data_IF_820013126550
#
_entry.id   IF_820013126550
#
_cell.length_a   1.000
_cell.length_b   1.000
_cell.length_c   1.000
_cell.angle_alpha   90.00
_cell.angle_beta   90.00
_cell.angle_gamma   90.00
#
_symmetry.space_group_name_H-M   'P 1'
#
loop_
_entity.id
_entity.type
_entity.pdbx_description
1 polymer ?
#
# COMPACT_ATOMS: atom_id res chain seq x y z
N UNK A 1 -31.53 9.59 -34.94
CA UNK A 1 -30.87 9.93 -33.50
C UNK A 1 -31.10 8.88 -32.37
N UNK A 2 -31.16 7.48 -32.75
CA UNK A 2 -30.32 6.14 -31.78
C UNK A 2 -29.00 6.12 -31.86
N UNK A 3 -28.32 6.59 -33.13
CA UNK A 3 -27.24 6.19 -32.71
C UNK A 3 -26.06 6.93 -32.58
N UNK A 4 -26.44 8.19 -32.13
CA UNK A 4 -25.28 9.20 -31.15
C UNK A 4 -25.35 9.18 -29.66
N UNK A 5 -26.34 8.56 -29.22
CA UNK A 5 -26.03 7.90 -27.90
C UNK A 5 -25.52 6.87 -27.47
N UNK A 6 -25.10 5.70 -27.77
CA UNK A 6 -24.05 5.00 -28.18
C UNK A 6 -22.78 5.67 -28.01
N UNK A 7 -22.19 6.23 -29.28
CA UNK A 7 -21.13 6.85 -29.03
C UNK A 7 -20.50 8.04 -27.47
N UNK A 8 -21.37 8.26 -26.97
CA UNK A 8 -21.26 9.37 -25.40
C UNK A 8 -21.34 8.40 -24.74
N UNK A 9 -22.21 7.66 -24.92
CA UNK A 9 -21.71 6.37 -23.42
C UNK A 9 -20.47 6.04 -23.61
N UNK A 10 -20.17 5.75 -24.49
CA UNK A 10 -18.50 4.82 -24.57
C UNK A 10 -17.49 5.84 -24.41
N UNK A 11 -17.50 6.89 -24.55
CA UNK A 11 -16.27 8.18 -24.13
C UNK A 11 -16.76 8.52 -22.84
N UNK A 12 -18.17 8.18 -22.11
CA UNK A 12 -17.60 8.20 -20.43
C UNK A 12 -17.22 7.15 -20.02
N UNK A 13 -17.21 5.92 -20.20
CA UNK A 13 -16.82 4.62 -19.65
C UNK A 13 -15.11 4.83 -20.08
N UNK A 14 -14.43 5.24 -21.17
CA UNK A 14 -13.44 4.99 -21.20
C UNK A 14 -12.69 6.32 -20.32
N UNK A 15 -13.00 7.04 -19.82
CA UNK A 15 -12.79 8.04 -18.79
C UNK A 15 -13.15 7.94 -17.47
N UNK A 16 -13.70 7.04 -16.75
CA UNK A 16 -13.25 6.36 -15.71
C UNK A 16 -12.13 5.10 -15.51
N UNK A 17 -11.54 4.67 -16.36
CA UNK A 17 -10.16 3.99 -16.63
C UNK A 17 -9.04 4.81 -16.26
N UNK A 18 -9.12 5.82 -16.12
CA UNK A 18 -8.02 6.66 -16.03
C UNK A 18 -7.50 7.21 -14.93
N UNK A 19 -8.17 6.56 -13.82
CA UNK A 19 -8.00 7.10 -12.19
C UNK A 19 -7.48 6.13 -11.59
N UNK A 20 -6.91 4.95 -12.08
CA UNK A 20 -6.22 3.93 -11.35
C UNK A 20 -4.67 4.31 -12.37
N UNK A 21 -3.45 4.17 -10.77
CA UNK A 21 -2.15 4.69 -11.29
C UNK A 21 -1.65 5.69 -11.54
N UNK A 22 -1.02 6.65 -10.98
CA UNK A 22 0.06 7.32 -10.97
C UNK A 22 0.87 6.63 -10.51
N UNK A 23 1.39 5.63 -11.04
CA UNK A 23 2.42 4.36 -10.55
C UNK A 23 3.54 4.41 -11.76
N UNK A 24 4.54 4.95 -11.71
CA UNK A 24 5.73 4.67 -12.58
C UNK A 24 6.36 3.45 -12.61
N UNK A 25 5.72 2.72 -13.10
CA UNK A 25 5.95 0.95 -13.36
C UNK A 25 7.47 0.98 -14.25
N UNK A 26 8.21 0.94 -13.84
CA UNK A 26 9.36 0.40 -14.79
C UNK A 26 9.77 -0.79 -14.93
N UNK A 27 9.26 -1.11 -16.26
CA UNK A 27 9.35 -2.23 -16.97
C UNK A 27 10.82 -2.54 -16.81
N UNK A 28 11.31 -3.40 -16.52
CA UNK A 28 12.74 -4.62 -16.42
C UNK A 28 13.83 -3.64 -15.36
N UNK A 29 13.01 -2.91 -14.76
CA UNK A 29 13.78 -2.41 -13.04
C UNK A 29 13.29 -3.67 -11.79
N UNK A 30 13.70 -3.94 -10.68
CA UNK A 30 13.60 -4.87 -9.89
C UNK A 30 12.74 -3.82 -8.46
N UNK A 31 12.74 -2.62 -9.20
CA UNK A 31 11.56 -1.99 -8.29
C UNK A 31 10.93 -0.83 -9.14
N UNK A 32 9.34 -0.87 -7.97
CA UNK A 32 8.37 0.07 -8.85
C UNK A 32 8.10 1.32 -7.64
N UNK A 33 8.06 2.29 -7.98
CA UNK A 33 7.87 3.60 -7.26
C UNK A 33 6.08 4.02 -7.56
N UNK A 34 5.02 4.47 -6.47
CA UNK A 34 4.36 5.42 -6.58
C UNK A 34 3.99 6.06 -6.06
N UNK A 35 2.90 7.43 -5.78
CA UNK A 35 2.55 8.08 -4.97
C UNK A 35 0.96 7.57 -4.40
N UNK A 36 1.20 7.79 -2.96
CA UNK A 36 -0.09 7.68 -2.88
C UNK A 36 -0.64 8.89 -2.25
N UNK A 37 -1.82 9.16 -2.30
CA UNK A 37 -2.51 10.31 -1.70
C UNK A 37 -3.24 9.81 -0.35
N UNK A 38 -2.96 10.89 0.26
CA UNK A 38 -3.37 10.31 1.43
C UNK A 38 -4.83 11.57 2.02
N UNK A 39 -5.77 11.28 3.03
CA UNK A 39 -6.73 11.80 3.29
C UNK A 39 -6.32 13.28 3.05
N UNK A 40 -5.06 13.38 4.52
CA UNK A 40 -4.86 14.57 4.74
C UNK A 40 -3.72 14.49 3.97
N UNK A 41 -3.19 16.24 3.75
CA UNK A 41 -2.41 16.77 2.96
C UNK A 41 -0.92 16.58 2.69
N UNK A 42 -0.45 15.45 2.83
CA UNK A 42 0.95 14.37 2.69
C UNK A 42 0.70 13.32 1.44
N UNK A 43 1.07 13.85 0.73
CA UNK A 43 1.80 12.68 -0.21
C UNK A 43 2.93 11.68 0.55
N UNK A 44 2.53 10.01 0.10
CA UNK A 44 4.09 9.54 0.49
C UNK A 44 4.45 8.83 -0.72
N UNK A 45 5.47 9.03 -1.00
CA UNK A 45 6.20 8.14 -2.55
C UNK A 45 6.49 6.40 -1.59
N UNK A 46 6.31 5.76 -2.18
CA UNK A 46 6.20 4.15 -1.85
C UNK A 46 7.31 3.82 -3.19
N UNK A 47 8.24 3.31 -2.42
CA UNK A 47 9.38 2.33 -3.52
C UNK A 47 9.42 1.10 -2.92
N UNK A 48 9.54 0.16 -3.72
CA UNK A 48 8.82 -1.53 -3.22
C UNK A 48 10.52 -2.04 -4.11
N UNK A 49 10.89 -3.05 -3.66
CA UNK A 49 12.15 -3.95 -4.14
C UNK A 49 11.13 -5.40 -4.60
N UNK A 50 11.29 -5.48 -6.12
CA UNK A 50 10.70 -6.54 -6.56
C UNK A 50 11.54 -7.14 -7.21
N UNK A 51 12.70 -7.63 -6.28
CA UNK A 51 13.68 -8.33 -6.46
C UNK A 51 13.21 -10.03 -5.93
N UNK A 52 13.49 -11.05 -6.79
CA UNK A 52 13.18 -12.05 -6.59
C UNK A 52 11.94 -13.18 -7.64
N UNK A 53 11.23 -12.02 -8.68
CA UNK A 53 10.01 -12.36 -8.91
C UNK A 53 8.71 -11.71 -8.05
N UNK A 54 8.98 -10.98 -7.46
CA UNK A 54 7.61 -10.04 -6.70
C UNK A 54 7.05 -9.38 -8.01
N UNK A 55 5.83 -9.21 -7.64
CA UNK A 55 4.74 -7.93 -8.27
C UNK A 55 4.15 -6.83 -7.34
N UNK A 56 3.48 -5.68 -7.69
CA UNK A 56 3.18 -5.14 -6.92
C UNK A 56 1.57 -4.28 -8.34
N UNK A 57 1.08 -4.20 -7.62
CA UNK A 57 -0.14 -3.31 -7.53
C UNK A 57 -0.68 -2.26 -6.76
N UNK A 58 -0.54 -0.79 -7.24
CA UNK A 58 -1.01 0.42 -6.30
C UNK A 58 -2.15 0.64 -6.84
N UNK A 59 -3.13 0.89 -5.75
CA UNK A 59 -4.44 1.37 -5.81
C UNK A 59 -4.52 2.64 -4.98
N UNK A 60 -5.46 3.61 -5.02
CA UNK A 60 -5.11 4.84 -4.04
C UNK A 60 -5.71 4.24 -2.74
N UNK A 61 -4.50 4.90 -2.45
CA UNK A 61 -4.03 4.94 -0.78
C UNK A 61 -3.94 3.51 -0.40
N UNK A 62 -3.34 2.50 -1.50
CA UNK A 62 -3.13 0.76 -1.07
C UNK A 62 -2.01 0.59 -2.07
N UNK A 63 -1.24 -0.68 -1.29
CA UNK A 63 -0.19 -1.19 -2.24
C UNK A 63 -0.03 -2.83 -1.92
N UNK A 64 -0.88 -3.36 -2.97
CA UNK A 64 -0.67 -4.85 -2.44
C UNK A 64 0.48 -5.41 -3.22
N UNK A 65 0.73 -6.31 -2.86
CA UNK A 65 2.38 -7.00 -2.90
C UNK A 65 1.88 -8.65 -3.03
N UNK A 66 2.77 -9.32 -4.02
CA UNK A 66 2.86 -10.29 -4.61
C UNK A 66 3.67 -11.49 -4.72
N UNK A 67 3.73 -12.41 -4.14
CA UNK A 67 5.50 -12.74 -4.49
C UNK A 67 5.30 -13.64 -5.74
N UNK A 68 4.93 -13.33 -6.52
CA UNK A 68 4.70 -13.95 -7.92
C UNK A 68 3.94 -13.15 -9.09
N UNK A 69 3.84 -13.81 -9.82
CA UNK A 69 2.83 -12.51 -11.09
C UNK A 69 1.71 -12.40 -10.76
N UNK A 70 0.99 -11.59 -10.99
CA UNK A 70 -0.55 -10.78 -10.67
C UNK A 70 -1.22 -11.87 -11.28
N UNK A 71 -2.14 -12.71 -11.03
CA UNK A 71 -3.12 -12.87 -11.94
C UNK A 71 -4.97 -12.93 -11.08
N UNK A 72 -5.50 -13.19 -11.88
CA UNK A 72 -6.95 -13.08 -11.46
C UNK A 72 -7.24 -13.83 -10.17
N UNK A 73 -6.59 -15.09 -9.83
CA UNK A 73 -6.31 -15.95 -8.84
C UNK A 73 -5.72 -15.95 -7.78
N UNK A 74 -4.32 -15.31 -7.55
CA UNK A 74 -3.53 -15.09 -6.76
C UNK A 74 -4.46 -13.41 -5.75
N UNK A 75 -4.09 -14.29 -4.21
CA UNK A 75 -4.10 -13.17 -3.37
C UNK A 75 -2.70 -12.27 -2.93
N UNK A 76 -2.82 -11.19 -2.99
CA UNK A 76 -1.58 -10.21 -2.36
C UNK A 76 -1.08 -11.20 -1.01
N UNK A 77 0.02 -10.94 -0.82
CA UNK A 77 0.92 -11.66 0.42
C UNK A 77 0.58 -10.83 1.63
N UNK A 78 0.54 -9.34 0.85
CA UNK A 78 1.08 -8.03 1.77
C UNK A 78 0.27 -6.99 1.71
N UNK A 79 -0.23 -5.84 2.35
CA UNK A 79 -0.93 -4.78 1.90
C UNK A 79 -0.44 -4.06 2.73
N UNK A 80 -0.26 -2.56 2.15
CA UNK A 80 0.62 -1.23 2.41
C UNK A 80 -0.90 -0.54 2.58
N UNK A 81 -1.46 0.19 3.30
CA UNK A 81 -2.35 1.07 3.39
C UNK A 81 -1.71 2.74 4.13
N UNK A 82 -2.14 3.56 3.50
CA UNK A 82 -2.01 5.46 4.40
C UNK A 82 -3.16 5.70 5.17
N UNK A 83 -3.31 6.10 6.75
CA UNK A 83 -3.85 6.03 7.43
C UNK A 83 -4.18 7.41 7.88
N UNK A 84 -5.35 7.93 8.37
CA UNK A 84 -5.77 9.58 9.00
C UNK A 84 -4.68 8.92 10.27
N UNK A 85 -4.79 10.59 10.94
CA UNK A 85 -3.92 10.52 12.48
C UNK A 85 -5.14 9.76 13.19
N UNK A 86 -6.47 9.87 13.50
CA UNK A 86 -7.16 9.08 14.37
C UNK A 86 -7.45 7.80 14.08
N UNK A 87 -6.79 6.96 13.12
CA UNK A 87 -6.81 5.76 13.01
C UNK A 87 -5.90 5.46 13.53
N UNK A 88 -4.51 6.12 12.93
CA UNK A 88 -3.33 5.81 13.37
C UNK A 88 -3.24 5.82 14.94
N UNK A 89 -3.50 6.98 15.33
CA UNK A 89 -3.47 6.67 17.00
C UNK A 89 -4.02 5.55 17.38
N UNK A 90 -5.31 5.34 17.05
CA UNK A 90 -6.04 3.81 17.63
C UNK A 90 -5.75 2.79 17.59
N UNK A 91 -4.84 2.50 16.23
CA UNK A 91 -4.18 1.57 15.81
C UNK A 91 -2.75 1.51 16.86
N UNK A 92 -2.29 2.35 17.56
CA UNK A 92 -0.73 2.50 18.09
C UNK A 92 -1.04 2.34 19.40
N UNK A 93 -2.56 2.63 19.88
CA UNK A 93 -2.82 2.14 21.08
C UNK A 93 -3.22 0.21 21.48
N UNK A 94 -3.71 0.20 20.64
CA UNK A 94 -4.02 -1.38 20.77
C UNK A 94 -2.31 -2.16 20.24
N UNK A 95 -1.68 -1.49 19.44
CA UNK A 95 0.01 -2.04 19.17
C UNK A 95 0.46 -2.38 20.47
N UNK A 96 0.59 -0.55 20.77
CA UNK A 96 1.61 -0.93 22.01
C UNK A 96 0.67 -1.55 23.51
N UNK A 97 -0.49 -2.02 23.42
CA UNK A 97 -1.74 -2.77 24.57
C UNK A 97 -1.53 -4.49 23.87
N UNK A 98 -0.62 -4.88 22.59
CA UNK A 98 -0.29 -6.22 22.38
C UNK A 98 0.89 -6.62 22.92
N UNK A 99 0.89 -7.34 24.39
CA UNK A 99 2.05 -8.00 24.80
C UNK A 99 3.42 -8.57 24.13
N UNK A 100 3.00 -8.88 22.59
CA UNK A 100 3.92 -9.63 21.88
C UNK A 100 4.70 -8.45 20.82
N UNK A 101 4.33 -7.25 21.13
CA UNK A 101 4.79 -5.81 20.25
C UNK A 101 6.17 -5.98 20.41
N UNK A 102 6.73 -5.75 19.06
CA UNK A 102 8.20 -5.04 19.05
C UNK A 102 8.54 -3.92 18.39
N UNK A 103 9.21 -2.84 19.13
CA UNK A 103 9.54 -1.36 17.84
C UNK A 103 10.75 -1.85 17.63
N UNK A 104 10.88 -1.39 16.10
CA UNK A 104 11.81 -1.58 15.56
C UNK A 104 11.43 -1.18 14.16
N UNK A 105 12.86 -0.73 13.41
CA UNK A 105 12.83 0.12 12.29
C UNK A 105 12.23 1.13 11.74
N UNK A 106 11.91 2.33 12.77
CA UNK A 106 11.31 3.16 12.91
C UNK A 106 9.71 2.77 13.58
N UNK A 107 9.67 2.34 13.54
CA UNK A 107 7.99 1.40 13.62
C UNK A 107 7.21 0.42 14.86
N UNK A 108 6.55 -0.01 15.03
CA UNK A 108 5.79 -1.23 15.93
C UNK A 108 5.27 -1.94 15.49
N UNK A 109 6.21 -3.30 15.37
CA UNK A 109 5.31 -5.07 14.75
C UNK A 109 4.09 -5.21 15.88
N UNK A 110 2.76 -5.58 15.73
CA UNK A 110 2.07 -6.47 16.24
C UNK A 110 0.94 -7.20 15.89
N UNK A 111 0.24 -7.63 16.70
CA UNK A 111 -0.83 -9.03 16.23
C UNK A 111 -1.87 -7.92 15.31
N UNK A 112 -2.19 -7.66 14.57
CA UNK A 112 -3.24 -7.22 13.50
C UNK A 112 -4.18 -7.72 13.52
N UNK A 113 -4.53 -9.69 13.40
CA UNK A 113 -5.40 -10.31 13.31
C UNK A 113 -5.35 -11.49 12.99
N UNK A 114 -5.51 -12.65 13.98
CA UNK A 114 -4.96 -14.08 14.10
C UNK A 114 -3.71 -14.40 13.83
N UNK A 115 -3.26 -14.74 12.31
CA UNK A 115 -2.08 -14.81 11.85
C UNK A 115 -1.15 -13.69 11.32
N UNK A 116 -2.11 -12.88 11.27
CA UNK A 116 -1.45 -11.67 10.52
C UNK A 116 -0.64 -10.80 11.55
N UNK A 117 0.55 -10.43 11.28
CA UNK A 117 0.83 -9.09 11.82
C UNK A 117 0.86 -7.70 11.30
N UNK A 118 0.41 -6.87 12.27
CA UNK A 118 1.15 -5.50 11.27
C UNK A 118 2.79 -4.95 11.27
N UNK A 119 2.42 -3.81 10.74
CA UNK A 119 4.22 -2.89 10.96
C UNK A 119 3.18 -1.42 10.81
N UNK A 120 3.20 -0.56 11.76
CA UNK A 120 2.70 0.69 11.81
C UNK A 120 3.88 1.46 12.06
N UNK A 121 3.85 2.57 11.00
CA UNK A 121 4.70 3.48 11.24
C UNK A 121 4.43 5.29 11.06
N UNK A 122 4.82 6.35 11.57
CA UNK A 122 4.67 7.81 10.76
C UNK A 122 6.19 7.85 9.97
N UNK A 123 6.34 9.10 9.12
CA UNK A 123 6.97 9.42 8.50
C UNK A 123 7.28 10.94 9.04
N UNK A 124 6.04 11.31 9.47
CA UNK A 124 6.15 12.69 9.82
C UNK A 124 4.34 13.02 10.80
N UNK A 125 4.13 14.09 11.28
CA UNK A 125 3.25 14.24 12.14
C UNK A 125 2.20 14.19 11.26
N UNK A 126 1.97 13.68 10.23
CA UNK A 126 1.03 14.15 8.76
C UNK A 126 0.71 12.68 7.75
N UNK A 127 1.47 11.72 8.08
CA UNK A 127 1.72 10.58 7.35
C UNK A 127 2.25 9.60 8.12
N UNK A 128 1.06 8.48 8.12
CA UNK A 128 1.21 7.29 8.80
C UNK A 128 0.68 6.40 7.71
N UNK A 129 1.64 5.09 8.39
CA UNK A 129 1.19 3.94 7.13
C UNK A 129 1.08 2.54 8.23
N UNK A 130 0.26 1.68 7.63
CA UNK A 130 -0.05 0.54 7.87
C UNK A 130 0.23 -0.44 7.23
N UNK A 131 1.44 -1.68 7.23
CA UNK A 131 2.05 -2.71 6.38
C UNK A 131 1.38 -3.82 7.37
N UNK A 132 0.56 -4.64 6.74
CA UNK A 132 -0.09 -6.16 7.13
C UNK A 132 0.16 -7.04 6.14
N UNK A 133 1.02 -8.23 6.93
CA UNK A 133 1.33 -9.73 6.26
C UNK A 133 1.36 -10.84 6.74
N UNK A 134 1.73 -11.87 6.50
CA UNK A 134 1.53 -13.14 7.18
C UNK A 134 2.88 -13.20 8.62
N UNK A 135 2.24 -13.47 9.41
CA UNK A 135 3.33 -13.18 10.67
C UNK A 135 5.10 -13.61 10.47
N UNK A 136 5.34 -15.00 9.43
CA UNK A 136 6.33 -15.18 9.01
C UNK A 136 6.86 -14.23 8.48
N UNK A 137 6.43 -13.21 7.66
CA UNK A 137 7.14 -13.04 6.70
C UNK A 137 7.27 -11.63 7.18
N UNK A 138 6.67 -10.51 8.06
CA UNK A 138 6.09 -9.22 7.61
C UNK A 138 7.41 -8.51 7.88
N UNK A 139 8.92 -8.93 8.75
CA UNK A 139 9.69 -8.56 8.86
C UNK A 139 10.81 -7.90 7.43
N UNK A 140 10.91 -9.40 6.29
CA UNK A 140 10.79 -9.55 5.25
C UNK A 140 10.89 -8.16 4.58
N UNK A 141 8.82 -8.62 4.20
CA UNK A 141 8.40 -7.81 3.40
C UNK A 141 8.32 -6.31 4.19
N UNK A 142 8.20 -5.86 5.35
CA UNK A 142 8.39 -4.35 5.71
C UNK A 142 10.05 -3.91 5.02
N UNK A 143 10.94 -4.64 4.84
CA UNK A 143 12.06 -4.49 4.57
C UNK A 143 12.04 -4.58 2.73
N UNK A 144 10.91 -4.46 2.53
CA UNK A 144 10.98 -4.57 0.86
C UNK A 144 10.47 -2.91 0.14
N UNK A 145 10.06 -2.77 1.37
CA UNK A 145 9.32 -1.08 1.28
C UNK A 145 10.44 -0.21 1.60
N UNK A 146 10.68 1.03 1.25
CA UNK A 146 11.02 2.48 0.69
C UNK A 146 10.26 3.62 1.57
N UNK A 147 9.96 3.73 1.96
CA UNK A 147 8.82 4.89 2.48
C UNK A 147 9.31 6.38 2.83
N UNK A 148 9.26 7.69 1.60
CA UNK A 148 9.85 9.04 1.87
C UNK A 148 8.18 9.90 1.38
N UNK A 149 8.54 11.29 2.18
CA UNK A 149 7.63 12.27 1.95
C UNK A 149 7.69 12.69 0.80
N UNK A 150 5.98 12.90 -0.02
CA UNK A 150 6.63 13.68 -1.31
C UNK A 150 6.93 14.82 -1.63
N UNK A 151 7.80 15.60 -2.05
CA UNK A 151 8.42 16.77 -1.99
C UNK A 151 7.10 18.29 -3.19
#
# INVERSE_FOLDING_TARGET
MKRMICTLLAAVLLLSLAACSSGNVNSGKQTASAYLDQESDAAIEVTVDLSGGWSVEFVRGAVYLYDSEITETNDGVAMLVTLDKEVYEEDLEAAMADESHKEADGGVYYTYYEDEMGYLTSLNDSAYVLITANKADIEAIVARFTLSLAN
#
